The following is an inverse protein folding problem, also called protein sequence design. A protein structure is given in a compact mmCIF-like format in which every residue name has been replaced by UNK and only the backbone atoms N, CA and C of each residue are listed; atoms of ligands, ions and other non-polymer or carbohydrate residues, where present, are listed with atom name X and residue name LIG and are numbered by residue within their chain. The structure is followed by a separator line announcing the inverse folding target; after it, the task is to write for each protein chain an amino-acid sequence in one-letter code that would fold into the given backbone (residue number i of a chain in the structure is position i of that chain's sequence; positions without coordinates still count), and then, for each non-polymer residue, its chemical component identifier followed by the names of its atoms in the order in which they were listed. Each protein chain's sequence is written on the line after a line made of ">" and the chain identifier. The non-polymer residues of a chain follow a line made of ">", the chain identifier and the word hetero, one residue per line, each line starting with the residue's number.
data_IF_824437293878
#
_entry.id   IF_824437293878
#
_cell.length_a   1.000
_cell.length_b   1.000
_cell.length_c   1.000
_cell.angle_alpha   90.00
_cell.angle_beta   90.00
_cell.angle_gamma   90.00
#
_symmetry.space_group_name_H-M   'P 1'
#
loop_
_entity.id
_entity.type
_entity.pdbx_description
1 polymer ?
#
# COMPACT_ATOMS: atom_id res chain seq x y z
N UNK A 1 -26.56 5.19 -15.63
CA UNK A 1 -25.41 4.92 -15.67
C UNK A 1 -23.90 5.96 -15.77
N UNK A 2 -23.87 7.38 -16.16
CA UNK A 2 -22.83 8.04 -16.12
C UNK A 2 -22.02 7.80 -14.31
N UNK A 3 -23.10 7.61 -13.06
CA UNK A 3 -22.71 7.34 -12.03
C UNK A 3 -21.97 6.36 -11.62
N UNK A 4 -22.51 5.08 -12.55
CA UNK A 4 -21.44 3.56 -12.36
C UNK A 4 -19.99 4.08 -13.00
N UNK A 5 -19.90 4.45 -14.18
CA UNK A 5 -18.20 4.92 -14.74
C UNK A 5 -17.74 5.38 -14.55
N UNK A 6 -18.35 7.17 -13.29
CA UNK A 6 -17.67 7.44 -13.23
C UNK A 6 -16.54 7.09 -11.49
N UNK A 7 -17.63 5.92 -10.84
CA UNK A 7 -17.12 5.53 -9.75
C UNK A 7 -15.97 4.21 -10.14
N UNK A 8 -16.56 3.48 -11.20
CA UNK A 8 -15.36 2.56 -11.69
C UNK A 8 -14.48 3.19 -12.10
N UNK A 9 -14.29 4.44 -12.72
CA UNK A 9 -12.92 5.17 -13.41
C UNK A 9 -12.34 5.74 -12.31
N UNK A 10 -12.81 5.83 -11.38
CA UNK A 10 -12.10 6.17 -9.78
C UNK A 10 -11.02 4.87 -9.06
N UNK A 11 -11.87 3.79 -9.08
CA UNK A 11 -11.36 2.75 -8.51
C UNK A 11 -10.19 1.96 -9.67
N UNK A 12 -10.50 2.61 -11.03
CA UNK A 12 -9.16 1.91 -11.70
C UNK A 12 -8.12 2.56 -12.19
N UNK A 13 -8.54 4.02 -11.53
CA UNK A 13 -7.21 5.21 -11.19
C UNK A 13 -6.40 4.72 -9.81
N UNK A 14 -7.14 4.57 -9.02
CA UNK A 14 -6.45 3.81 -8.03
C UNK A 14 -6.23 3.28 -7.50
N UNK A 15 -6.33 1.82 -8.71
CA UNK A 15 -5.49 0.50 -8.37
C UNK A 15 -4.51 0.54 -9.72
N UNK A 16 -4.17 1.58 -10.32
CA UNK A 16 -3.49 1.82 -11.32
C UNK A 16 -2.14 2.37 -10.62
N UNK A 17 -2.67 3.86 -9.54
CA UNK A 17 -2.00 4.28 -8.83
C UNK A 17 -0.83 3.08 -7.54
N UNK A 18 -1.30 2.36 -7.45
CA UNK A 18 -1.24 1.51 -6.45
C UNK A 18 -0.14 0.61 -7.17
N UNK A 19 -0.50 0.37 -8.18
CA UNK A 19 1.06 -0.70 -9.20
C UNK A 19 2.06 0.08 -9.10
N UNK A 20 1.74 1.32 -9.72
CA UNK A 20 2.93 2.50 -9.72
C UNK A 20 3.54 2.64 -8.36
N UNK A 21 2.77 3.10 -7.28
CA UNK A 21 3.71 3.13 -6.15
C UNK A 21 4.08 1.65 -5.48
N UNK A 22 3.19 0.68 -5.56
CA UNK A 22 3.95 -0.65 -5.44
C UNK A 22 5.83 -0.57 -6.08
N UNK A 23 5.89 -1.02 -7.34
CA UNK A 23 7.09 -0.40 -8.18
C UNK A 23 7.84 0.42 -7.90
N UNK A 24 7.43 1.54 -7.51
CA UNK A 24 8.23 2.37 -6.90
C UNK A 24 9.02 2.40 -5.57
N UNK A 25 8.30 1.71 -4.58
CA UNK A 25 8.98 1.39 -3.14
C UNK A 25 10.05 -0.11 -3.33
N UNK A 26 10.11 -0.65 -4.73
CA UNK A 26 11.21 -1.60 -4.66
C UNK A 26 10.58 -2.93 -3.66
N UNK A 27 11.82 -3.90 -4.09
CA UNK A 27 11.72 -5.23 -2.88
C UNK A 27 11.96 -4.52 -1.62
N UNK A 28 10.94 -4.97 -0.52
CA UNK A 28 11.14 -4.78 0.63
C UNK A 28 12.04 -5.12 1.84
N UNK A 29 12.71 -6.30 0.98
CA UNK A 29 14.07 -6.69 1.67
C UNK A 29 14.85 -5.84 1.42
N UNK A 30 15.39 -4.43 0.91
CA UNK A 30 16.07 -3.85 0.86
C UNK A 30 15.61 -2.73 2.07
N UNK A 31 14.15 -2.61 2.54
CA UNK A 31 14.50 -1.15 3.08
C UNK A 31 13.14 -1.67 4.27
N UNK A 32 12.98 -2.62 4.68
CA UNK A 32 12.39 -3.05 5.88
C UNK A 32 13.03 -3.40 6.57
N UNK A 33 13.54 -3.16 7.69
CA UNK A 33 14.12 -3.59 8.94
C UNK A 33 13.75 -5.22 9.32
N UNK A 34 14.63 -5.79 9.42
CA UNK A 34 14.40 -7.56 9.63
C UNK A 34 14.11 -7.47 11.00
N UNK A 35 14.44 -6.84 12.18
CA UNK A 35 13.91 -6.92 13.32
C UNK A 35 11.97 -6.22 13.55
N UNK A 36 12.03 -5.30 12.96
CA UNK A 36 10.65 -4.87 12.51
C UNK A 36 9.67 -5.07 12.24
N UNK A 37 9.92 -6.54 11.26
CA UNK A 37 9.39 -7.51 10.46
C UNK A 37 9.30 -8.57 11.17
N UNK A 38 10.20 -9.01 12.33
CA UNK A 38 9.66 -9.98 13.08
C UNK A 38 9.34 -9.77 14.28
N UNK A 39 9.21 -8.32 15.17
CA UNK A 39 8.20 -7.98 15.73
C UNK A 39 6.44 -7.80 15.24
N UNK A 40 6.26 -7.41 14.01
CA UNK A 40 5.52 -7.44 13.97
C UNK A 40 5.25 -9.01 13.51
N UNK A 41 5.96 -10.13 12.78
CA UNK A 41 5.45 -11.40 12.86
C UNK A 41 5.34 -12.07 14.54
N UNK A 42 5.77 -11.89 14.99
CA UNK A 42 5.31 -12.11 16.49
C UNK A 42 4.06 -11.85 17.18
N UNK A 43 4.02 -10.52 16.76
CA UNK A 43 2.77 -10.42 16.95
C UNK A 43 1.81 -10.99 15.81
N UNK A 44 1.24 -11.06 15.05
CA UNK A 44 0.44 -11.86 14.13
C UNK A 44 0.63 -13.45 14.20
N UNK A 45 1.88 -14.23 14.38
CA UNK A 45 1.98 -15.65 14.70
C UNK A 45 2.28 -15.86 16.52
N UNK A 46 2.56 -14.93 16.73
CA UNK A 46 3.01 -15.65 18.44
C UNK A 46 4.29 -15.66 19.01
N UNK A 47 4.29 -15.57 20.22
CA UNK A 47 5.59 -15.87 20.79
C UNK A 47 6.35 -17.12 20.74
N UNK A 48 7.43 -17.31 19.46
CA UNK A 48 8.27 -18.78 19.52
C UNK A 48 8.97 -18.46 17.71
N UNK A 49 9.98 -19.72 17.67
CA UNK A 49 10.07 -19.32 16.42
C UNK A 49 9.44 -19.29 15.10
N UNK A 50 9.86 -18.23 14.67
CA UNK A 50 8.81 -17.94 13.13
C UNK A 50 9.46 -18.42 11.94
N UNK A 51 8.99 -19.58 11.72
CA UNK A 51 9.14 -20.61 10.08
C UNK A 51 9.73 -18.84 9.25
N UNK A 52 11.09 -19.33 7.83
CA UNK A 52 11.55 -18.33 7.08
C UNK A 52 10.07 -18.04 5.71
N UNK A 53 8.60 -18.88 5.87
CA UNK A 53 7.89 -18.83 4.74
C UNK A 53 7.02 -17.45 5.48
N UNK A 54 6.81 -18.01 6.79
CA UNK A 54 5.77 -16.51 7.79
C UNK A 54 6.86 -15.55 7.57
N UNK A 55 7.85 -15.65 7.48
CA UNK A 55 9.07 -14.08 7.65
C UNK A 55 8.69 -13.52 6.29
N UNK A 56 8.68 -14.37 5.30
CA UNK A 56 8.65 -13.60 4.09
C UNK A 56 7.01 -13.48 3.86
N UNK A 57 6.14 -13.76 4.15
CA UNK A 57 4.60 -13.54 4.22
C UNK A 57 4.68 -12.24 5.06
N UNK A 58 5.31 -11.55 6.18
CA UNK A 58 5.08 -11.01 6.89
C UNK A 58 6.14 -9.57 6.23
N UNK A 59 6.70 -10.12 5.65
CA UNK A 59 7.59 -8.93 4.56
C UNK A 59 6.43 -8.51 3.20
N UNK A 60 5.50 -9.15 3.13
CA UNK A 60 4.80 -8.69 2.08
C UNK A 60 3.75 -7.89 2.35
N UNK A 61 3.06 -8.40 3.68
CA UNK A 61 1.97 -8.07 4.33
C UNK A 61 2.28 -6.16 5.03
N UNK A 62 3.59 -6.18 5.35
CA UNK A 62 3.78 -5.32 5.86
C UNK A 62 3.87 -4.18 4.43
N UNK A 63 4.40 -4.80 3.27
CA UNK A 63 4.58 -3.82 1.82
C UNK A 63 3.84 -3.34 1.79
N UNK A 64 2.61 -4.47 1.40
CA UNK A 64 1.04 -4.15 1.10
C UNK A 64 0.30 -3.14 1.70
N UNK A 65 0.38 -3.12 3.11
CA UNK A 65 -0.49 -2.07 4.07
C UNK A 65 0.46 -0.69 3.80
N UNK A 66 1.77 -0.67 3.57
CA UNK A 66 2.38 0.71 3.50
C UNK A 66 2.36 0.89 1.99
N UNK A 67 2.15 0.48 0.97
CA UNK A 67 2.38 0.46 -0.23
C UNK A 67 0.44 0.85 -0.67
N UNK A 68 -0.42 0.45 -0.37
CA UNK A 68 -1.73 1.76 0.06
C UNK A 68 -2.33 2.35 0.87
N UNK A 69 -1.46 2.65 1.49
CA UNK A 69 -1.65 3.87 2.98
C UNK A 69 -0.77 4.88 2.49
N UNK A 70 0.21 4.67 1.33
CA UNK A 70 1.29 6.02 0.29
C UNK A 70 0.17 6.04 -0.52
N UNK A 71 -0.36 4.87 -1.25
CA UNK A 71 -1.64 5.35 -2.51
C UNK A 71 -2.78 6.13 -1.86
N UNK A 72 -3.44 5.96 -1.27
CA UNK A 72 -3.95 6.52 -0.35
C UNK A 72 -3.90 8.65 -0.29
N UNK A 73 -2.87 8.17 0.80
CA UNK A 73 -2.32 9.63 0.50
C UNK A 73 -2.03 10.55 -0.41
N UNK A 74 -1.40 9.80 -1.81
CA UNK A 74 -1.18 10.76 -3.02
C UNK A 74 -2.80 10.49 -3.92
N UNK A 75 -3.43 9.73 -3.46
CA UNK A 75 -4.48 10.00 -4.04
C UNK A 75 -5.06 10.97 -3.97
N UNK A 76 -5.67 11.00 -2.75
CA UNK A 76 -6.63 11.99 -1.75
C UNK A 76 -5.55 13.60 -1.84
N UNK A 77 -4.31 13.80 -2.11
CA UNK A 77 -3.47 14.69 -2.68
C UNK A 77 -3.92 15.14 -4.17
N UNK A 78 -3.57 14.15 -5.15
CA UNK A 78 -4.44 14.65 -6.45
C UNK A 78 -5.83 15.17 -6.63
N UNK A 79 -6.52 14.49 -5.56
CA UNK A 79 -8.26 15.14 -6.17
C UNK A 79 -8.14 16.20 -4.78
N UNK A 80 -7.64 16.52 -4.12
CA UNK A 80 -7.65 17.79 -3.31
C UNK A 80 -7.02 18.85 -4.20
N UNK A 81 -5.97 18.50 -4.96
CA UNK A 81 -5.30 19.36 -5.92
C UNK A 81 -6.47 19.75 -7.25
N UNK A 82 -6.88 18.88 -7.74
CA UNK A 82 -7.40 19.01 -8.73
C UNK A 82 -9.06 20.13 -8.52
N UNK A 83 -9.08 19.16 -7.14
CA UNK A 83 -10.82 20.19 -6.98
C UNK A 83 -10.06 21.74 -6.34
N UNK A 84 -9.33 21.85 -6.09
CA UNK A 84 -8.47 23.13 -6.00
C UNK A 84 -8.32 24.17 -6.85
N UNK A 85 -7.97 23.03 -8.34
CA UNK A 85 -7.21 24.24 -9.70
C UNK A 85 -9.21 24.16 -10.58
N UNK A 86 -10.05 22.96 -10.08
CA UNK A 86 -11.71 23.10 -11.01
C UNK A 86 -12.42 24.35 -9.92
N UNK A 87 -11.83 24.60 -8.99
CA UNK A 87 -13.11 25.67 -7.90
C UNK A 87 -12.67 26.79 -8.03
N UNK A 88 -11.28 27.50 -9.12
CA UNK A 88 -10.57 28.76 -9.15
C UNK A 88 -11.17 29.01 -10.52
#
# INVERSE_FOLDING_TARGET
>A
MATLVRRVSKVVFFILLLVVVGRCMGDPFYWLSYDFVLKVGHLIYGAGEIGAENIDDTYFYIDLVIAVSVTTAIYLLIVTLIKKIMSK
#
